data_IF_271869777476
#
_entry.id   IF_271869777476
#
_cell.length_a   1.000
_cell.length_b   1.000
_cell.length_c   1.000
_cell.angle_alpha   90.00
_cell.angle_beta   90.00
_cell.angle_gamma   90.00
#
_symmetry.space_group_name_H-M   'P 1'
#
loop_
_entity.id
_entity.type
_entity.pdbx_description
1 polymer ?
#
# COMPACT_ATOMS: atom_id res chain seq x y z
N UNK A 1 -2.70 -23.55 -1.64
CA UNK A 1 -2.75 -22.13 -3.36
C UNK A 1 -3.46 -21.03 -2.78
N UNK A 2 -2.55 -20.49 -3.69
CA UNK A 2 -2.55 -18.68 -2.79
C UNK A 2 -3.37 -18.37 -4.33
N UNK A 3 -4.53 -17.17 -4.29
CA UNK A 3 -5.56 -17.19 -4.71
C UNK A 3 -5.12 -16.60 -6.09
N UNK A 4 -3.62 -15.54 -5.81
CA UNK A 4 -2.61 -15.11 -6.94
C UNK A 4 -2.51 -16.29 -7.88
N UNK A 5 -2.31 -17.64 -7.58
CA UNK A 5 -1.55 -18.31 -8.72
C UNK A 5 -3.37 -18.81 -9.25
N UNK A 6 -4.20 -18.93 -8.52
CA UNK A 6 -5.83 -19.24 -9.35
C UNK A 6 -6.32 -18.38 -10.06
N UNK A 7 -5.88 -16.90 -9.38
CA UNK A 7 -6.01 -16.00 -10.83
C UNK A 7 -5.25 -16.18 -11.91
N UNK A 8 -4.50 -16.40 -12.11
CA UNK A 8 -2.87 -16.37 -13.17
C UNK A 8 -3.10 -17.27 -13.70
N UNK A 9 -3.86 -19.11 -13.29
CA UNK A 9 -4.15 -19.76 -14.24
C UNK A 9 -5.59 -19.75 -14.49
N UNK A 10 -6.58 -19.56 -13.81
CA UNK A 10 -8.21 -19.62 -14.22
C UNK A 10 -8.77 -17.94 -15.44
N UNK A 11 -7.81 -17.02 -14.58
CA UNK A 11 -7.90 -15.35 -15.20
C UNK A 11 -6.69 -14.35 -15.27
N UNK A 12 -6.15 -14.70 -16.22
CA UNK A 12 -4.87 -14.19 -17.10
C UNK A 12 -5.02 -12.34 -16.95
N UNK A 13 -6.45 -12.26 -17.72
CA UNK A 13 -6.86 -11.03 -17.71
C UNK A 13 -6.81 -9.81 -16.95
N UNK A 14 -7.60 -10.38 -15.51
CA UNK A 14 -7.77 -9.76 -14.34
C UNK A 14 -6.15 -9.81 -13.48
N UNK A 15 -5.45 -10.69 -13.82
CA UNK A 15 -4.20 -10.90 -13.09
C UNK A 15 -3.48 -10.20 -13.41
N UNK A 16 -2.97 -9.79 -14.99
CA UNK A 16 -2.62 -8.90 -15.49
C UNK A 16 -2.80 -7.32 -15.11
N UNK A 17 -4.48 -6.90 -14.86
CA UNK A 17 -4.86 -5.82 -14.64
C UNK A 17 -4.79 -5.00 -13.11
N UNK A 18 -5.01 -6.28 -12.29
CA UNK A 18 -4.44 -5.93 -10.48
C UNK A 18 -2.74 -5.76 -10.36
N UNK A 19 -1.80 -6.54 -11.61
CA UNK A 19 -0.32 -6.07 -11.35
C UNK A 19 -0.35 -4.95 -11.61
N UNK A 20 -0.68 -4.25 -12.91
CA UNK A 20 -0.57 -2.67 -13.55
C UNK A 20 -0.97 -1.87 -12.36
N UNK A 21 -2.14 -2.25 -11.93
CA UNK A 21 -2.72 -1.20 -10.97
C UNK A 21 -1.89 -1.62 -9.78
N UNK A 22 -1.26 -2.56 -9.12
CA UNK A 22 -0.65 -2.78 -8.18
C UNK A 22 1.44 -1.86 -8.18
N UNK A 23 1.61 -2.04 -9.36
CA UNK A 23 2.51 -1.01 -10.19
C UNK A 23 2.31 0.20 -9.82
N UNK A 24 1.19 0.71 -10.84
CA UNK A 24 0.91 2.45 -10.32
C UNK A 24 1.19 2.60 -8.97
N UNK A 25 0.60 2.06 -8.44
CA UNK A 25 0.42 2.34 -6.58
C UNK A 25 1.66 2.45 -5.93
N UNK A 26 2.58 1.41 -6.44
CA UNK A 26 4.02 1.35 -6.42
C UNK A 26 4.58 2.72 -6.55
N UNK A 27 4.26 2.95 -7.61
CA UNK A 27 5.31 4.88 -8.23
C UNK A 27 4.64 5.77 -7.98
N UNK A 28 3.18 5.57 -7.41
CA UNK A 28 2.44 7.05 -6.78
C UNK A 28 3.75 7.24 -5.42
N UNK A 29 4.22 8.37 -5.12
CA UNK A 29 4.44 8.71 -4.27
C UNK A 29 3.37 9.61 -3.60
N UNK A 30 3.33 9.05 -1.95
CA UNK A 30 1.95 9.72 -1.61
C UNK A 30 2.67 10.92 -1.14
N UNK A 31 1.29 11.54 -1.19
CA UNK A 31 1.53 13.20 -0.76
C UNK A 31 1.58 13.95 0.82
N UNK A 32 1.72 14.99 1.08
CA UNK A 32 2.13 15.28 2.53
C UNK A 32 0.22 14.89 2.94
N UNK A 33 -0.22 15.10 2.72
CA UNK A 33 -1.74 14.69 2.87
C UNK A 33 -2.24 13.33 2.94
N UNK A 34 -1.67 12.47 2.54
CA UNK A 34 -1.48 10.91 2.61
C UNK A 34 -0.77 10.63 3.84
N UNK A 35 0.57 10.81 3.51
CA UNK A 35 1.56 10.86 5.09
C UNK A 35 0.63 11.19 5.84
N UNK A 36 0.28 12.36 6.50
CA UNK A 36 -0.07 12.95 7.52
C UNK A 36 -1.52 11.93 8.01
N UNK A 37 -2.53 11.42 6.70
CA UNK A 37 -3.64 10.46 7.30
C UNK A 37 -3.20 8.94 7.68
N UNK A 38 -2.23 8.54 7.24
CA UNK A 38 -1.10 7.81 7.54
C UNK A 38 -0.80 7.50 9.32
N UNK A 39 -0.47 8.80 9.29
CA UNK A 39 0.35 9.08 10.39
C UNK A 39 -1.34 9.56 11.87
N UNK A 40 -2.14 9.90 11.04
CA UNK A 40 -2.90 9.76 12.24
C UNK A 40 -3.55 8.27 12.89
N UNK A 41 -3.06 7.35 12.71
CA UNK A 41 -3.52 6.06 13.51
C UNK A 41 -2.47 6.37 14.71
N UNK A 42 -2.77 5.90 15.88
CA UNK A 42 -2.82 5.64 17.36
C UNK A 42 -1.46 5.12 17.66
N UNK A 43 -0.89 4.05 16.69
CA UNK A 43 0.28 3.60 16.45
C UNK A 43 1.42 3.97 16.12
N UNK A 44 1.74 5.49 16.03
CA UNK A 44 2.17 6.74 15.56
C UNK A 44 2.01 7.81 16.04
N UNK A 45 3.17 8.92 16.56
CA UNK A 45 3.78 9.80 16.98
C UNK A 45 4.70 10.47 16.76
N UNK A 46 4.49 11.83 16.47
CA UNK A 46 5.59 12.28 16.17
C UNK A 46 6.43 13.10 17.44
N UNK A 47 7.45 12.77 17.78
CA UNK A 47 8.20 13.29 18.89
C UNK A 47 9.71 13.82 18.43
N UNK A 48 10.18 15.49 18.54
CA UNK A 48 10.66 16.48 18.29
C UNK A 48 11.34 16.45 16.37
N UNK A 49 9.59 16.37 15.67
CA UNK A 49 9.73 16.42 14.54
C UNK A 49 9.64 15.54 13.78
N UNK A 50 10.48 14.52 14.41
CA UNK A 50 10.45 12.85 13.73
C UNK A 50 9.11 12.02 13.96
N UNK A 51 8.86 11.11 13.22
CA UNK A 51 7.90 10.36 13.47
C UNK A 51 8.56 8.88 14.00
N UNK A 52 8.03 8.98 15.55
CA UNK A 52 8.23 7.43 15.84
C UNK A 52 6.54 6.50 16.35
N UNK A 53 6.96 4.86 15.95
CA UNK A 53 5.74 4.24 16.44
C UNK A 53 6.12 3.91 17.98
N UNK A 54 4.74 3.86 18.34
CA UNK A 54 4.65 3.59 19.96
C UNK A 54 3.61 2.72 20.45
N UNK A 55 3.19 1.47 19.13
CA UNK A 55 3.03 0.27 19.88
C UNK A 55 3.57 -0.84 18.97
#
# INVERSE_FOLDING_TARGET
MRVKDVLRENDIGNYKKLMEMKDKKKNEKLNERDIRELMSHSCYKRHKGAIKQVK
#
